data_IF_236398553503
#
_entry.id   IF_236398553503
#
_cell.length_a   1.000
_cell.length_b   1.000
_cell.length_c   1.000
_cell.angle_alpha   90.00
_cell.angle_beta   90.00
_cell.angle_gamma   90.00
#
_symmetry.space_group_name_H-M   'P 1'
#
loop_
_entity.id
_entity.type
_entity.pdbx_description
1 polymer ?
#
# COMPACT_ATOMS: atom_id res chain seq x y z
N UNK A 1 38.73 22.89 -15.31
CA UNK A 1 38.87 21.39 -15.55
C UNK A 1 37.96 21.31 -14.57
N UNK A 2 39.18 20.76 -13.24
CA UNK A 2 38.46 20.57 -12.22
C UNK A 2 36.30 21.74 -11.13
N UNK A 3 36.58 22.42 -11.40
CA UNK A 3 35.88 23.07 -11.10
C UNK A 3 34.42 22.97 -11.79
N UNK A 4 34.45 22.84 -12.98
CA UNK A 4 33.56 22.24 -14.01
C UNK A 4 32.65 21.48 -14.06
N UNK A 5 33.56 20.15 -13.31
CA UNK A 5 32.77 18.57 -12.80
C UNK A 5 32.43 19.19 -11.61
N UNK A 6 33.08 19.39 -11.00
CA UNK A 6 32.11 19.88 -9.67
C UNK A 6 30.76 20.64 -9.62
N UNK A 7 31.04 21.79 -10.66
CA UNK A 7 29.62 22.33 -10.87
C UNK A 7 28.61 21.73 -11.87
N UNK A 8 28.47 20.53 -13.14
CA UNK A 8 28.35 19.95 -13.27
C UNK A 8 27.42 18.85 -12.55
N UNK A 9 28.64 17.89 -11.30
CA UNK A 9 27.43 17.16 -10.88
C UNK A 9 26.66 17.46 -9.56
N UNK A 10 27.19 18.76 -9.21
CA UNK A 10 26.05 19.76 -8.36
C UNK A 10 24.79 20.10 -8.75
N UNK A 11 24.66 20.01 -10.64
CA UNK A 11 23.46 20.87 -11.16
C UNK A 11 22.91 19.17 -11.19
N UNK A 12 23.83 18.44 -11.75
CA UNK A 12 23.20 16.64 -11.62
C UNK A 12 22.51 16.26 -10.81
N UNK A 13 22.83 16.78 -9.20
CA UNK A 13 22.53 16.37 -7.93
C UNK A 13 21.28 17.38 -7.84
N UNK A 14 20.82 18.36 -8.23
CA UNK A 14 20.13 18.81 -7.55
C UNK A 14 18.75 18.89 -8.73
N UNK A 15 19.33 18.48 -9.97
CA UNK A 15 18.10 17.97 -10.21
C UNK A 15 17.48 16.67 -10.54
N UNK A 16 18.39 15.26 -9.85
CA UNK A 16 17.53 14.17 -9.44
C UNK A 16 17.28 14.26 -7.84
N UNK A 17 17.33 15.62 -7.25
CA UNK A 17 16.98 15.86 -6.40
C UNK A 17 15.26 15.93 -6.66
N UNK A 18 15.29 17.06 -7.25
CA UNK A 18 13.94 17.81 -7.94
C UNK A 18 13.43 16.32 -8.52
N UNK A 19 13.86 15.82 -9.09
CA UNK A 19 12.94 14.83 -9.80
C UNK A 19 12.45 14.12 -8.73
N UNK A 20 13.11 13.42 -7.73
CA UNK A 20 12.54 12.40 -6.93
C UNK A 20 11.27 13.41 -6.19
N UNK A 21 11.67 14.63 -5.64
CA UNK A 21 10.40 15.13 -4.53
C UNK A 21 9.53 16.00 -5.22
N UNK A 22 9.54 15.96 -6.97
CA UNK A 22 8.11 16.20 -7.79
C UNK A 22 7.64 15.29 -8.47
N UNK A 23 8.37 13.77 -8.08
CA UNK A 23 7.51 12.95 -8.82
C UNK A 23 5.93 12.52 -8.63
N UNK A 24 5.38 12.87 -9.42
CA UNK A 24 3.56 12.19 -9.71
C UNK A 24 3.03 10.99 -8.75
N UNK A 25 4.36 10.33 -8.22
CA UNK A 25 4.01 9.15 -7.60
C UNK A 25 4.64 9.16 -6.66
N UNK A 26 4.40 8.53 -5.58
CA UNK A 26 5.03 8.48 -4.68
C UNK A 26 6.48 7.45 -4.09
N UNK A 27 7.39 8.34 -3.64
CA UNK A 27 8.59 7.51 -3.64
C UNK A 27 9.31 7.11 -2.49
N UNK A 28 9.83 5.78 -2.18
CA UNK A 28 10.05 5.63 -0.95
C UNK A 28 11.16 4.41 -0.98
N UNK A 29 12.61 4.98 -0.29
CA UNK A 29 13.65 4.60 -0.23
C UNK A 29 13.68 3.42 1.00
N UNK A 30 13.85 2.21 1.14
CA UNK A 30 14.05 1.49 2.54
C UNK A 30 15.41 0.54 2.27
N UNK A 31 15.88 0.47 3.88
CA UNK A 31 16.89 -0.22 3.95
C UNK A 31 16.36 -0.96 5.26
N UNK A 32 16.22 -2.51 5.33
CA UNK A 32 15.76 -3.56 6.24
C UNK A 32 14.88 -2.64 6.36
N UNK A 33 13.27 -2.56 5.64
CA UNK A 33 12.45 -2.13 5.91
C UNK A 33 12.20 -1.00 6.76
N UNK A 34 13.52 -0.14 6.76
CA UNK A 34 13.18 1.11 7.58
C UNK A 34 13.26 2.52 6.60
N UNK A 35 12.43 2.92 6.47
CA UNK A 35 12.25 4.57 5.56
C UNK A 35 13.52 5.66 6.04
N UNK A 36 14.18 5.21 4.50
CA UNK A 36 15.43 6.41 4.33
C UNK A 36 15.33 7.42 3.76
N UNK A 37 13.91 7.39 2.59
CA UNK A 37 14.34 8.82 2.05
C UNK A 37 12.87 8.21 1.52
N UNK A 38 11.60 9.79 1.53
CA UNK A 38 10.54 9.56 1.02
C UNK A 38 10.37 10.89 0.48
N UNK A 39 9.46 10.94 -0.73
CA UNK A 39 9.13 12.38 -1.54
C UNK A 39 7.63 12.48 -1.30
N UNK A 40 7.31 14.03 -0.91
CA UNK A 40 6.14 14.54 -0.72
C UNK A 40 5.01 13.85 -0.50
N UNK A 41 5.05 13.80 -2.06
CA UNK A 41 3.67 12.63 -2.50
C UNK A 41 3.52 11.47 -1.92
N UNK A 42 4.72 10.67 -1.84
CA UNK A 42 4.58 9.66 -0.58
C UNK A 42 4.21 10.36 0.46
N UNK A 43 4.73 10.42 1.65
CA UNK A 43 4.24 11.59 2.37
C UNK A 43 2.01 11.80 2.52
N UNK A 44 1.76 12.78 1.31
CA UNK A 44 0.75 12.98 1.67
C UNK A 44 -0.22 12.05 0.71
N UNK A 45 -0.10 10.95 -0.15
CA UNK A 45 -1.14 9.71 0.10
C UNK A 45 -1.32 9.25 1.38
N UNK A 46 -0.28 8.75 2.21
CA UNK A 46 -0.45 8.69 3.72
C UNK A 46 -1.08 9.03 4.27
N UNK A 47 -1.12 10.49 4.28
CA UNK A 47 -1.29 11.81 5.46
C UNK A 47 -0.62 11.67 6.54
N UNK A 48 0.69 11.64 6.29
CA UNK A 48 1.95 12.14 6.59
C UNK A 48 3.00 13.12 6.40
N UNK A 49 3.34 14.12 7.61
CA UNK A 49 4.46 14.29 7.09
C UNK A 49 6.14 13.97 7.15
N UNK A 50 7.29 14.25 6.48
CA UNK A 50 8.26 13.60 5.66
C UNK A 50 8.95 13.11 7.12
N UNK A 51 8.97 14.31 8.12
CA UNK A 51 9.77 13.76 9.15
C UNK A 51 9.09 12.68 10.16
N UNK A 52 8.09 12.53 10.01
CA UNK A 52 7.27 11.31 11.18
C UNK A 52 7.42 9.92 10.06
N UNK A 53 8.32 9.93 9.08
CA UNK A 53 8.02 8.69 8.60
C UNK A 53 9.68 8.39 8.20
N UNK A 54 10.61 9.25 8.26
CA UNK A 54 11.93 9.21 8.24
C UNK A 54 12.89 8.33 9.30
N UNK A 55 13.06 7.16 9.33
CA UNK A 55 13.91 6.85 10.29
C UNK A 55 12.72 5.58 11.03
N UNK A 56 11.48 5.45 10.24
CA UNK A 56 10.29 4.56 10.97
C UNK A 56 10.47 3.19 10.38
N UNK A 57 10.02 1.96 10.51
CA UNK A 57 9.95 1.12 10.16
C UNK A 57 8.74 0.91 9.43
N UNK A 58 8.76 0.42 8.39
CA UNK A 58 7.56 -0.18 7.08
C UNK A 58 6.19 -0.22 7.71
N UNK A 59 6.91 -0.92 8.94
CA UNK A 59 5.17 -1.13 9.56
C UNK A 59 4.39 -0.08 10.40
N UNK A 60 4.54 1.20 10.27
CA UNK A 60 3.65 2.25 10.24
C UNK A 60 3.14 1.90 9.48
N UNK A 61 2.72 2.07 8.35
CA UNK A 61 1.87 2.10 7.05
C UNK A 61 0.59 1.15 7.06
N UNK A 62 0.50 0.32 8.41
CA UNK A 62 -0.45 -1.21 7.77
C UNK A 62 -0.93 -0.58 9.59
N UNK A 63 -2.61 -1.29 9.61
CA UNK A 63 -3.34 -0.84 10.54
C UNK A 63 -3.14 -1.73 11.47
N UNK A 64 -2.35 -3.01 11.67
CA UNK A 64 -2.03 -3.36 12.61
C UNK A 64 -0.43 -4.24 12.85
N UNK A 65 0.07 -4.88 13.75
CA UNK A 65 1.40 -5.89 13.68
C UNK A 65 1.19 -6.90 12.74
N UNK A 66 -0.09 -7.67 12.98
CA UNK A 66 -0.06 -8.56 12.53
C UNK A 66 -0.71 -9.03 11.06
N UNK A 67 -1.32 -7.83 10.53
CA UNK A 67 -1.02 -7.43 9.09
C UNK A 67 0.25 -6.97 8.34
N UNK A 68 0.89 -6.03 8.92
CA UNK A 68 2.37 -6.16 8.44
C UNK A 68 3.15 -7.37 8.16
N UNK A 69 3.21 -8.16 8.97
CA UNK A 69 3.65 -9.52 9.72
C UNK A 69 2.87 -10.64 8.35
N UNK A 70 1.85 -10.40 8.29
CA UNK A 70 1.22 -11.35 6.98
C UNK A 70 2.05 -11.03 5.36
N UNK A 71 2.09 -9.55 5.64
CA UNK A 71 2.55 -8.93 4.45
C UNK A 71 3.39 -8.75 3.76
N UNK A 72 4.33 -8.50 4.75
CA UNK A 72 6.03 -7.95 4.73
C UNK A 72 6.94 -8.43 3.77
N UNK A 73 6.62 -10.33 3.34
CA UNK A 73 6.85 -10.97 3.06
C UNK A 73 6.34 -11.37 1.59
N UNK A 74 5.54 -11.16 1.08
CA UNK A 74 4.94 -10.95 0.10
C UNK A 74 5.72 -11.26 -1.80
N UNK A 75 6.30 -9.54 -1.35
CA UNK A 75 6.93 -9.41 -2.84
C UNK A 75 8.34 -10.04 -2.87
N UNK A 76 8.64 -10.87 -1.47
CA UNK A 76 10.13 -10.95 -1.51
C UNK A 76 10.85 -12.13 -2.67
N UNK A 77 10.03 -13.19 -2.97
CA UNK A 77 10.56 -13.83 -4.10
C UNK A 77 10.51 -13.11 -5.41
N UNK A 78 9.30 -12.67 -5.67
CA UNK A 78 9.30 -11.92 -6.98
C UNK A 78 10.93 -10.75 -7.11
N UNK A 79 11.18 -10.25 -5.73
CA UNK A 79 12.27 -9.15 -5.93
C UNK A 79 13.72 -10.14 -5.96
N UNK A 80 13.54 -11.02 -5.77
CA UNK A 80 14.68 -12.20 -5.49
C UNK A 80 15.06 -12.73 -6.93
N UNK A 81 13.99 -13.10 -7.57
CA UNK A 81 14.16 -13.51 -9.10
C UNK A 81 14.16 -12.79 -9.93
N UNK A 82 13.55 -11.60 -9.87
CA UNK A 82 13.75 -10.72 -11.41
C UNK A 82 13.79 -9.16 -10.72
N UNK A 83 14.09 -9.04 -9.42
CA UNK A 83 14.47 -7.82 -8.64
C UNK A 83 13.40 -6.69 -8.66
N UNK A 84 11.81 -7.05 -9.47
CA UNK A 84 10.98 -6.45 -9.58
C UNK A 84 9.45 -7.09 -8.43
N UNK A 85 8.85 -6.36 -8.02
CA UNK A 85 7.43 -6.58 -7.98
C UNK A 85 6.72 -5.44 -8.09
N UNK A 86 4.81 -6.08 -7.91
CA UNK A 86 3.50 -4.95 -8.18
C UNK A 86 2.72 -5.82 -7.63
N UNK A 87 1.61 -5.02 -6.79
CA UNK A 87 0.33 -5.09 -6.25
C UNK A 87 -0.16 -4.58 -6.04
N UNK A 88 -1.81 -4.47 -6.26
CA UNK A 88 -2.87 -3.26 -5.61
C UNK A 88 -3.59 -3.78 -4.83
N UNK A 89 -3.67 -3.32 -3.74
CA UNK A 89 -3.95 -3.21 -2.14
C UNK A 89 -5.02 -2.06 -2.09
N UNK A 90 -5.59 -2.51 -0.55
CA UNK A 90 -6.39 -1.51 0.23
C UNK A 90 -5.22 -1.19 1.26
N UNK A 91 -4.74 -0.11 1.35
CA UNK A 91 -3.90 0.23 2.42
C UNK A 91 -4.81 1.61 3.38
N UNK A 92 -4.16 1.66 4.85
CA UNK A 92 -4.65 2.94 6.10
C UNK A 92 -4.03 4.46 5.02
N UNK A 93 -4.65 5.08 5.09
CA UNK A 93 -4.09 6.41 5.93
C UNK A 93 -3.88 6.59 7.49
N UNK A 94 -3.11 7.85 7.35
CA UNK A 94 -2.89 8.04 9.33
C UNK A 94 -4.04 8.32 10.06
N UNK A 95 -5.29 9.22 9.15
CA UNK A 95 -6.63 9.03 10.13
C UNK A 95 -7.31 8.02 10.06
N UNK A 96 -7.16 6.88 9.20
CA UNK A 96 -7.87 5.73 9.41
C UNK A 96 -8.61 5.02 8.01
N UNK A 97 -8.70 6.20 7.52
CA UNK A 97 -9.32 6.59 5.69
C UNK A 97 -8.85 5.09 4.81
N UNK A 98 -9.21 4.48 4.03
CA UNK A 98 -9.02 3.25 3.37
C UNK A 98 -9.03 4.09 1.78
N UNK A 99 -8.08 3.13 1.31
CA UNK A 99 -7.41 3.69 -0.02
C UNK A 99 -7.16 2.64 -0.86
N UNK A 100 -7.42 2.72 -2.18
CA UNK A 100 -6.68 1.33 -3.35
C UNK A 100 -5.28 1.89 -3.74
N UNK A 101 -4.38 1.17 -3.33
CA UNK A 101 -2.76 1.74 -3.63
C UNK A 101 -2.26 1.09 -4.81
N UNK A 102 -1.88 1.24 -5.55
CA UNK A 102 -0.37 0.10 -6.08
C UNK A 102 0.72 0.41 -5.82
N UNK A 103 1.36 -0.48 -5.36
CA UNK A 103 2.40 -0.73 -5.11
C UNK A 103 3.23 -1.12 -6.14
N UNK A 104 4.70 -0.57 -6.18
CA UNK A 104 5.69 -1.41 -7.14
C UNK A 104 6.76 -1.69 -6.32
N UNK A 105 7.59 -1.85 -6.27
CA UNK A 105 8.94 -2.45 -5.83
C UNK A 105 9.84 -3.07 -6.66
N UNK A 106 11.25 -2.13 -6.57
CA UNK A 106 12.71 -2.65 -6.99
C UNK A 106 13.53 -2.88 -6.20
N UNK A 107 14.50 -3.60 -6.17
CA UNK A 107 15.85 -3.76 -5.35
C UNK A 107 16.80 -4.12 -6.48
N UNK A 108 18.08 -3.25 -6.11
CA UNK A 108 19.11 -3.04 -7.26
C UNK A 108 20.00 -4.42 -6.59
N UNK A 109 19.72 -4.89 -5.42
CA UNK A 109 20.41 -6.41 -5.01
C UNK A 109 19.27 -7.25 -4.38
N UNK A 110 18.87 -8.04 -6.11
CA UNK A 110 18.55 -8.95 -5.76
C UNK A 110 19.12 -10.38 -4.97
N UNK A 111 19.73 -10.48 -4.54
CA UNK A 111 20.66 -11.48 -3.37
C UNK A 111 20.21 -10.94 -1.95
N UNK A 112 19.96 -10.11 -1.76
CA UNK A 112 19.57 -9.46 -0.64
C UNK A 112 18.40 -8.40 -0.47
N UNK A 113 17.53 -8.36 -1.12
CA UNK A 113 16.18 -7.24 -1.71
C UNK A 113 15.89 -6.84 -0.45
N UNK A 114 16.16 -7.38 0.66
CA UNK A 114 15.77 -5.93 1.75
C UNK A 114 16.75 -4.79 2.33
N UNK A 115 17.95 -5.46 1.73
CA UNK A 115 19.05 -4.19 2.17
C UNK A 115 19.11 -2.81 1.52
N UNK A 116 18.01 -2.73 0.29
CA UNK A 116 18.03 -1.61 -0.23
C UNK A 116 16.58 -2.21 -1.14
N UNK A 117 15.19 -1.21 -0.67
CA UNK A 117 14.54 -1.56 -1.96
C UNK A 117 13.87 0.08 -2.31
N UNK A 118 13.64 0.19 -3.64
CA UNK A 118 12.78 1.08 -3.32
C UNK A 118 11.18 0.67 -4.18
N UNK A 119 10.27 1.73 -3.50
CA UNK A 119 8.95 1.56 -3.99
C UNK A 119 8.45 2.68 -4.58
N UNK A 120 7.69 2.43 -5.09
CA UNK A 120 6.80 3.77 -5.60
C UNK A 120 5.35 2.91 -5.03
N UNK A 121 4.23 4.34 -4.85
CA UNK A 121 2.98 4.44 -4.32
C UNK A 121 2.15 5.48 -4.83
N UNK A 122 0.69 4.48 -5.66
CA UNK A 122 0.17 5.38 -6.45
C UNK A 122 -1.11 5.19 -5.77
N UNK A 123 -1.80 6.37 -5.45
CA UNK A 123 -3.70 6.65 -4.93
C UNK A 123 -4.18 5.97 -6.11
N UNK A 124 -4.88 5.09 -6.80
CA UNK A 124 -5.85 4.42 -7.55
C UNK A 124 -7.05 4.15 -7.17
N UNK A 125 -7.58 5.38 -6.42
CA UNK A 125 -8.56 5.42 -5.53
C UNK A 125 -10.18 5.73 -6.72
N UNK A 126 -9.61 6.61 -7.18
CA UNK A 126 -10.08 7.38 -8.84
C UNK A 126 -10.73 6.01 -9.61
N UNK A 127 -9.87 5.78 -9.89
CA UNK A 127 -10.11 4.19 -10.89
C UNK A 127 -11.18 3.05 -10.59
N UNK A 128 -10.63 2.79 -8.64
CA UNK A 128 -11.43 1.21 -7.61
C UNK A 128 -11.51 2.47 -6.74
N UNK A 129 -12.80 3.03 -6.81
CA UNK A 129 -13.58 3.55 -5.72
C UNK A 129 -13.37 2.71 -4.60
N UNK A 130 -13.06 2.80 -3.21
CA UNK A 130 -13.25 2.43 -2.28
C UNK A 130 -14.82 2.71 -1.97
N UNK A 131 -15.66 0.95 -2.11
CA UNK A 131 -17.20 1.39 -1.32
C UNK A 131 -16.95 1.03 0.14
N UNK A 132 -17.19 1.36 1.20
CA UNK A 132 -17.21 1.14 2.46
C UNK A 132 -18.52 0.47 2.22
N UNK A 133 -18.64 -0.95 3.11
CA UNK A 133 -19.40 -2.17 3.39
C UNK A 133 -20.68 -1.50 4.19
N UNK A 134 -21.95 -1.49 3.94
CA UNK A 134 -22.74 -1.26 5.10
C UNK A 134 -22.78 -1.73 6.60
N UNK A 135 -23.37 -1.25 7.65
CA UNK A 135 -23.36 -2.01 9.03
C UNK A 135 -23.75 -3.38 8.44
N UNK A 136 -25.01 -3.42 7.55
CA UNK A 136 -25.47 -4.99 7.41
C UNK A 136 -24.68 -5.72 6.32
N UNK A 137 -23.96 -5.00 4.79
CA UNK A 137 -22.88 -5.84 4.37
C UNK A 137 -21.71 -6.31 5.26
N UNK A 138 -21.42 -5.74 6.39
CA UNK A 138 -20.08 -6.47 7.25
C UNK A 138 -20.90 -7.59 8.10
N UNK A 139 -21.80 -7.45 8.48
CA UNK A 139 -22.48 -8.58 9.13
C UNK A 139 -22.81 -9.98 8.44
N UNK A 140 -22.92 -9.61 7.41
CA UNK A 140 -22.87 -10.99 6.23
C UNK A 140 -21.42 -11.42 5.80
N UNK A 141 -20.95 -10.67 5.41
CA UNK A 141 -19.63 -10.73 5.42
C UNK A 141 -18.47 -11.62 6.23
N UNK A 142 -19.39 -11.20 7.76
CA UNK A 142 -18.13 -11.89 8.60
C UNK A 142 -18.30 -12.89 8.69
N UNK A 143 -19.88 -13.35 8.70
CA UNK A 143 -20.40 -14.57 8.41
C UNK A 143 -19.39 -15.78 7.44
N UNK A 144 -19.31 -15.31 6.23
CA UNK A 144 -18.89 -15.71 4.76
C UNK A 144 -17.82 -15.72 4.84
N UNK A 145 -17.28 -15.29 5.55
CA UNK A 145 -15.85 -15.09 6.11
C UNK A 145 -15.61 -16.69 6.93
N UNK A 146 -16.41 -17.32 7.72
CA UNK A 146 -17.00 -18.18 8.65
C UNK A 146 -17.36 -19.09 7.89
N UNK A 147 -17.23 -19.21 6.57
CA UNK A 147 -17.53 -20.24 5.61
C UNK A 147 -18.82 -20.68 6.04
N UNK A 148 -19.96 -19.66 6.45
CA UNK A 148 -21.40 -20.44 6.26
C UNK A 148 -22.48 -19.75 5.22
N UNK A 149 -23.23 -20.64 5.44
CA UNK A 149 -24.19 -20.60 3.82
C UNK A 149 -25.14 -18.99 3.84
N UNK A 150 -25.82 -18.72 2.83
CA UNK A 150 -26.96 -17.72 3.12
C UNK A 150 -28.04 -18.48 3.70
N UNK A 151 -28.59 -19.28 3.68
CA UNK A 151 -29.54 -20.16 5.16
C UNK A 151 -28.59 -19.78 6.40
N UNK A 152 -27.80 -20.35 6.99
CA UNK A 152 -27.05 -20.40 7.81
C UNK A 152 -27.24 -18.68 8.50
N UNK A 153 -26.72 -17.45 7.69
CA UNK A 153 -26.26 -16.27 7.65
C UNK A 153 -27.83 -15.89 8.22
N UNK A 154 -28.58 -16.17 6.99
CA UNK A 154 -30.44 -15.58 7.69
C UNK A 154 -30.90 -15.97 8.45
N UNK A 155 -30.85 -16.99 9.24
CA UNK A 155 -31.03 -17.81 10.37
C UNK A 155 -30.61 -16.30 11.39
N UNK A 156 -29.53 -16.70 11.73
CA UNK A 156 -28.37 -15.70 12.89
C UNK A 156 -28.40 -14.07 12.52
N UNK A 157 -28.72 -13.96 11.66
CA UNK A 157 -29.03 -12.00 11.61
C UNK A 157 -30.77 -11.81 11.28
N UNK A 158 -31.49 -12.43 11.41
CA UNK A 158 -32.86 -12.96 11.42
C UNK A 158 -33.96 -12.00 10.50
N UNK A 159 -33.08 -12.77 8.95
CA UNK A 159 -33.31 -12.07 7.52
C UNK A 159 -33.82 -13.25 6.47
N UNK A 160 -34.70 -12.70 5.34
CA UNK A 160 -34.55 -14.43 4.63
C UNK A 160 -33.22 -14.67 3.94
N UNK A 161 -32.77 -15.87 3.40
CA UNK A 161 -32.58 -16.17 2.87
C UNK A 161 -31.84 -15.38 1.42
N UNK A 162 -33.06 -14.63 0.66
CA UNK A 162 -33.22 -14.01 -0.57
C UNK A 162 -32.44 -12.64 0.14
N UNK A 163 -32.83 -12.28 0.55
CA UNK A 163 -32.31 -10.76 1.13
C UNK A 163 -30.57 -11.01 1.54
N UNK A 164 -29.87 -12.09 2.07
CA UNK A 164 -28.45 -12.53 1.99
C UNK A 164 -28.12 -12.30 0.64
N UNK A 165 -28.60 -13.12 -0.17
CA UNK A 165 -28.21 -13.32 -1.41
C UNK A 165 -28.20 -11.91 -2.38
N UNK A 166 -29.33 -10.85 -2.26
CA UNK A 166 -29.42 -9.54 -2.34
C UNK A 166 -28.56 -8.89 -2.13
N UNK A 167 -27.82 -8.99 -0.95
CA UNK A 167 -26.71 -8.20 -0.32
C UNK A 167 -25.53 -8.89 -1.15
N UNK A 168 -25.17 -10.21 -1.02
CA UNK A 168 -23.97 -11.06 -1.86
C UNK A 168 -23.68 -10.29 -3.17
N UNK A 169 -25.20 -10.22 -3.77
CA UNK A 169 -24.84 -9.60 -5.48
C UNK A 169 -24.84 -8.43 -5.31
N UNK A 170 -25.39 -7.77 -4.13
CA UNK A 170 -24.92 -6.63 -4.34
C UNK A 170 -23.14 -5.68 -4.08
N UNK A 171 -22.75 -6.60 -2.80
CA UNK A 171 -21.30 -6.36 -2.80
C UNK A 171 -20.35 -6.62 -3.83
N UNK A 172 -20.58 -7.98 -4.47
CA UNK A 172 -20.12 -8.02 -6.09
C UNK A 172 -19.51 -7.18 -6.70
N UNK A 173 -20.82 -5.99 -6.58
CA UNK A 173 -20.74 -4.86 -7.61
C UNK A 173 -20.14 -3.78 -7.50
N UNK A 174 -19.68 -3.75 -5.95
CA UNK A 174 -19.14 -2.73 -5.27
C UNK A 174 -17.24 -2.60 -5.46
#
# INVERSE_FOLDING_TARGET
MADERTRSDQDQQSLNALAFEQAPVGLVLTENRIIRACNATFASIFGYEKDELLGQSFRVLYASSDEFEQIRDVGLKALRDGGQYSDERIMPRKDGSLFWCRVRAHSPTPDDPLRRTILSYADISDRRPYMALSARERQIVTHLIGGKTSKEIARQIEISPRTVEFYRARMLKK
#
